data_IF_202557812203
#
_entry.id   IF_202557812203
#
_cell.length_a   1.000
_cell.length_b   1.000
_cell.length_c   1.000
_cell.angle_alpha   90.00
_cell.angle_beta   90.00
_cell.angle_gamma   90.00
#
_symmetry.space_group_name_H-M   'P 1'
#
loop_
_entity.id
_entity.type
_entity.pdbx_description
1 polymer ?
#
# COMPACT_ATOMS: atom_id res chain seq x y z
N UNK A 1 0.29 17.69 -2.25
CA UNK A 1 0.88 18.31 -3.35
C UNK A 1 -0.59 18.85 -4.46
N UNK A 2 0.34 19.74 -5.53
CA UNK A 2 -0.74 20.27 -6.01
C UNK A 2 -1.67 19.32 -6.94
N UNK A 3 -1.60 17.95 -7.37
CA UNK A 3 -2.53 17.47 -7.47
C UNK A 3 -3.55 17.14 -6.89
N UNK A 4 -3.34 16.75 -5.06
CA UNK A 4 -4.33 16.50 -4.40
C UNK A 4 -5.42 18.18 -4.31
N UNK A 5 -4.17 19.06 -3.95
CA UNK A 5 -4.85 20.20 -4.00
C UNK A 5 -5.86 20.72 -5.07
N UNK A 6 -5.83 19.98 -6.11
CA UNK A 6 -6.52 20.53 -7.75
C UNK A 6 -8.03 19.30 -6.97
N UNK A 7 -7.68 18.22 -6.89
CA UNK A 7 -8.77 17.15 -6.25
C UNK A 7 -9.78 17.89 -5.53
N UNK A 8 -8.56 17.94 -4.48
CA UNK A 8 -9.71 18.84 -3.34
C UNK A 8 -10.72 19.72 -3.57
N UNK A 9 -10.23 20.93 -3.90
CA UNK A 9 -10.88 21.89 -4.70
C UNK A 9 -11.61 21.57 -5.92
N UNK A 10 -11.68 21.04 -6.76
CA UNK A 10 -12.76 19.90 -7.14
C UNK A 10 -14.01 19.28 -6.49
N UNK A 11 -13.66 19.24 -5.78
CA UNK A 11 -14.81 18.47 -5.11
C UNK A 11 -14.45 16.61 -5.26
N UNK A 12 -13.37 16.35 -5.89
CA UNK A 12 -12.40 14.91 -6.75
C UNK A 12 -12.36 14.15 -5.72
N UNK A 13 -11.83 14.31 -4.70
CA UNK A 13 -10.62 13.78 -3.79
C UNK A 13 -11.37 12.33 -3.29
N UNK A 14 -12.46 12.31 -2.98
CA UNK A 14 -13.72 11.22 -2.68
C UNK A 14 -13.69 9.84 -3.49
N UNK A 15 -13.71 10.23 -4.61
CA UNK A 15 -14.08 9.55 -6.18
C UNK A 15 -12.44 9.33 -6.52
N UNK A 16 -11.53 9.83 -6.22
CA UNK A 16 -10.17 9.20 -6.93
C UNK A 16 -8.95 9.16 -5.32
N UNK A 17 -8.76 7.91 -5.86
CA UNK A 17 -7.63 7.43 -4.90
C UNK A 17 -6.49 7.17 -5.66
N UNK A 18 -5.45 8.09 -4.73
CA UNK A 18 -4.53 7.79 -5.61
C UNK A 18 -3.82 7.19 -4.43
N UNK A 19 -2.58 6.19 -4.93
CA UNK A 19 -1.36 4.95 -4.27
C UNK A 19 -0.54 5.52 -5.20
N UNK A 20 0.58 5.56 -4.07
CA UNK A 20 2.05 6.14 -4.65
C UNK A 20 2.96 5.13 -3.91
N UNK A 21 3.62 4.11 -4.35
CA UNK A 21 4.47 3.12 -4.41
C UNK A 21 5.43 2.94 -4.64
N UNK A 22 6.76 1.68 -4.00
CA UNK A 22 7.56 1.34 -4.86
C UNK A 22 7.45 0.11 -4.73
N UNK A 23 9.01 -0.36 -4.96
CA UNK A 23 8.50 -2.18 -5.71
C UNK A 23 9.39 -2.86 -4.12
N UNK A 24 10.40 -2.03 -3.71
CA UNK A 24 10.55 -2.12 -2.17
C UNK A 24 11.68 -0.87 -1.43
N UNK A 25 12.07 -1.30 -0.49
CA UNK A 25 12.76 -0.01 0.29
C UNK A 25 14.24 0.36 -0.36
N UNK A 26 14.96 1.04 0.45
CA UNK A 26 16.46 0.84 0.43
C UNK A 26 16.76 0.55 1.90
N UNK A 27 18.33 0.00 2.09
CA UNK A 27 18.88 0.10 2.75
C UNK A 27 19.06 1.31 3.82
N UNK A 28 18.76 0.78 4.78
CA UNK A 28 19.65 1.90 5.99
C UNK A 28 20.88 2.76 5.79
N UNK A 29 21.93 1.11 5.40
CA UNK A 29 23.36 1.79 5.59
C UNK A 29 23.73 2.15 3.86
N UNK A 30 24.68 2.76 3.98
CA UNK A 30 25.38 3.28 2.79
C UNK A 30 26.40 2.48 2.30
N UNK A 31 26.52 2.03 1.33
CA UNK A 31 27.45 0.94 0.40
C UNK A 31 29.07 1.53 0.25
N UNK A 32 29.59 0.70 -0.29
CA UNK A 32 31.12 0.93 -0.83
C UNK A 32 30.39 1.60 -1.33
N UNK A 33 29.91 1.86 -2.48
CA UNK A 33 29.53 2.54 -3.38
C UNK A 33 29.26 4.39 -3.39
N UNK A 34 29.05 4.60 -2.19
CA UNK A 34 27.83 5.71 -1.81
C UNK A 34 26.44 5.87 -1.88
N UNK A 35 26.24 4.51 -2.40
CA UNK A 35 24.58 4.15 -2.79
C UNK A 35 24.25 3.40 -1.79
N UNK A 36 22.64 3.15 -2.14
CA UNK A 36 21.95 2.14 -1.21
C UNK A 36 21.31 0.85 -2.17
N UNK A 37 21.29 0.30 -1.43
CA UNK A 37 20.75 -1.45 -2.06
C UNK A 37 19.55 -1.58 -2.40
N UNK A 38 19.14 -2.70 -2.45
CA UNK A 38 17.43 -2.86 -2.63
C UNK A 38 17.30 -3.73 -0.89
N UNK A 39 15.59 -3.22 -0.65
CA UNK A 39 15.81 -3.65 1.11
C UNK A 39 14.36 -4.01 0.82
N UNK A 40 13.77 -5.02 0.56
CA UNK A 40 12.43 -5.74 0.44
C UNK A 40 11.82 -5.94 1.79
N UNK A 41 12.75 -5.85 3.24
CA UNK A 41 11.88 -5.72 4.37
C UNK A 41 11.05 -4.77 5.00
N UNK A 42 11.69 -3.34 4.32
CA UNK A 42 10.79 -2.12 4.47
C UNK A 42 10.59 -1.28 3.16
N UNK A 43 9.41 -1.34 3.00
CA UNK A 43 9.11 0.56 2.10
C UNK A 43 7.89 0.88 2.22
N UNK A 44 8.10 2.26 1.96
CA UNK A 44 7.04 3.09 1.93
C UNK A 44 5.86 3.34 0.91
N UNK A 45 4.57 3.50 1.42
CA UNK A 45 3.50 4.12 0.21
C UNK A 45 2.86 4.71 0.88
N UNK A 46 2.22 5.72 0.07
CA UNK A 46 0.93 7.25 0.80
C UNK A 46 -0.10 6.62 -0.24
N UNK A 47 -1.10 6.80 0.82
CA UNK A 47 -2.50 6.85 0.01
C UNK A 47 -3.44 8.10 0.25
N UNK A 48 -4.16 8.56 -0.76
CA UNK A 48 -4.50 10.31 -0.85
C UNK A 48 -5.97 10.04 -1.31
N UNK A 49 -7.14 10.11 -0.72
CA UNK A 49 -8.68 10.59 -1.66
C UNK A 49 -8.99 8.93 -1.14
N UNK A 50 -10.38 8.80 -2.57
CA UNK A 50 -10.95 7.40 -2.11
C UNK A 50 -11.83 7.37 -0.90
N UNK A 51 -12.14 8.33 -0.06
CA UNK A 51 -13.51 8.12 0.88
C UNK A 51 -11.90 7.70 1.92
N UNK A 52 -10.90 7.45 2.13
CA UNK A 52 -10.33 6.78 2.96
C UNK A 52 -9.84 7.55 4.28
N UNK A 53 -9.39 7.30 5.28
CA UNK A 53 -9.18 8.16 6.54
C UNK A 53 -7.69 8.82 6.39
N UNK A 54 -8.00 10.33 5.92
CA UNK A 54 -6.28 10.55 5.79
C UNK A 54 -5.83 11.22 7.29
N UNK A 55 -4.32 11.69 6.81
CA UNK A 55 -3.74 12.55 8.03
C UNK A 55 -2.99 11.49 9.04
N UNK A 56 -2.93 10.50 8.70
CA UNK A 56 -2.41 8.79 9.42
C UNK A 56 -0.99 9.04 8.75
N UNK A 57 -0.22 8.31 9.82
CA UNK A 57 1.18 7.84 9.72
C UNK A 57 1.00 5.82 10.22
N UNK A 58 1.01 5.28 9.37
CA UNK A 58 0.20 4.12 10.01
C UNK A 58 1.47 2.92 9.41
N UNK A 59 2.34 2.13 11.07
CA UNK A 59 3.31 1.41 11.19
C UNK A 59 4.31 1.91 11.32
N UNK A 60 5.75 1.57 12.08
CA UNK A 60 6.48 2.22 12.27
C UNK A 60 7.77 1.01 12.07
N UNK A 61 9.39 1.77 11.80
CA UNK A 61 10.76 0.73 11.76
C UNK A 61 10.97 0.46 13.29
N UNK A 62 11.88 -0.51 13.39
CA UNK A 62 12.74 -0.56 14.11
C UNK A 62 13.61 0.43 14.38
N UNK A 63 14.49 0.79 15.50
CA UNK A 63 15.14 1.79 15.79
C UNK A 63 16.25 2.24 14.77
N UNK A 64 16.98 0.98 14.18
CA UNK A 64 17.60 0.71 12.75
C UNK A 64 17.29 1.00 11.77
N UNK A 65 16.12 1.01 11.03
CA UNK A 65 15.37 1.87 10.27
C UNK A 65 15.85 0.30 9.26
N UNK A 66 15.76 -0.88 9.70
CA UNK A 66 16.23 -2.00 9.19
C UNK A 66 15.16 -2.89 8.64
N UNK A 67 13.88 -2.80 9.92
CA UNK A 67 12.74 -3.93 9.67
C UNK A 67 11.71 -3.59 9.93
N UNK A 68 10.51 -3.86 10.16
CA UNK A 68 9.14 -3.16 10.67
C UNK A 68 9.02 -3.91 12.31
N UNK A 69 8.72 -2.39 13.50
CA UNK A 69 8.75 -2.91 14.75
C UNK A 69 7.16 -3.36 14.65
N UNK A 70 6.13 -2.80 14.09
CA UNK A 70 4.70 -2.87 13.89
C UNK A 70 4.01 -4.16 12.80
N UNK A 71 2.85 -4.59 13.03
CA UNK A 71 2.33 -5.94 11.71
C UNK A 71 2.88 -5.47 10.96
N UNK A 72 3.77 -5.76 9.87
CA UNK A 72 4.14 -5.62 8.73
C UNK A 72 2.97 -5.50 7.83
N UNK A 73 2.24 -4.29 7.07
CA UNK A 73 1.45 -4.12 6.03
C UNK A 73 2.03 -4.60 4.64
N UNK A 74 1.26 -5.90 3.90
CA UNK A 74 1.98 -6.77 2.95
C UNK A 74 1.46 -6.16 1.67
N UNK A 75 1.87 -6.50 0.63
CA UNK A 75 1.13 -5.88 -0.74
C UNK A 75 -0.15 -6.46 -1.21
N UNK A 76 -0.45 -7.27 0.02
CA UNK A 76 -1.94 -7.97 -0.04
C UNK A 76 -2.94 -6.94 -0.13
N UNK A 77 -2.70 -6.59 1.74
CA UNK A 77 -3.26 -5.79 2.01
C UNK A 77 -3.53 -4.52 1.39
N UNK A 78 -2.18 -3.73 0.88
CA UNK A 78 -2.68 -2.53 0.12
C UNK A 78 -3.71 -3.05 -1.07
N UNK A 79 -3.30 -3.91 -1.69
CA UNK A 79 -4.49 -4.34 -2.75
C UNK A 79 -5.77 -4.37 -2.60
N UNK A 80 -5.91 -5.46 -1.08
CA UNK A 80 -6.96 -5.37 -0.51
C UNK A 80 -8.11 -4.27 -0.30
N UNK A 81 -6.88 -3.08 0.30
CA UNK A 81 -7.60 -1.53 0.47
C UNK A 81 -8.09 -1.02 -0.93
N UNK A 82 -7.36 -1.11 -2.01
CA UNK A 82 -7.83 -0.93 -3.15
C UNK A 82 -9.21 -1.62 -3.45
N UNK A 83 -9.18 -2.64 -3.52
CA UNK A 83 -10.40 -3.40 -4.08
C UNK A 83 -11.76 -2.61 -2.53
N UNK A 84 -11.58 -2.54 -1.71
CA UNK A 84 -12.15 -1.98 -0.47
C UNK A 84 -12.79 -0.63 -1.44
N UNK A 85 -11.95 0.42 -1.37
CA UNK A 85 -12.61 1.35 -1.85
C UNK A 85 -13.06 1.82 -2.89
N UNK A 86 -12.81 0.51 -4.48
CA UNK A 86 -13.53 -0.12 -5.36
C UNK A 86 -14.56 -0.51 -5.37
N UNK A 87 -15.01 -0.23 -4.05
CA UNK A 87 -16.18 -1.44 -3.81
C UNK A 87 -16.10 -2.83 -4.65
N UNK A 88 -14.70 -3.69 -4.27
CA UNK A 88 -14.73 -4.88 -5.17
C UNK A 88 -14.86 -5.82 -4.31
N UNK A 89 -14.99 -6.99 -4.63
CA UNK A 89 -15.59 -8.32 -3.79
C UNK A 89 -14.05 -9.15 -3.73
N UNK A 90 -13.60 -8.91 -3.65
CA UNK A 90 -11.67 -9.84 -3.24
C UNK A 90 -11.85 -11.20 -3.07
N UNK A 91 -13.51 -12.06 -2.31
CA UNK A 91 -13.84 -13.19 -2.76
C UNK A 91 -14.01 -13.77 -3.82
N UNK A 92 -14.01 -12.62 -4.93
CA UNK A 92 -14.15 -13.61 -6.11
C UNK A 92 -13.20 -14.51 -6.57
N UNK A 93 -13.23 -15.33 -7.40
CA UNK A 93 -12.42 -16.63 -7.86
C UNK A 93 -13.21 -16.82 -9.22
N UNK A 94 -11.28 -17.07 -9.53
CA UNK A 94 -11.06 -17.21 -10.90
C UNK A 94 -10.44 -18.19 -11.32
N UNK A 95 -10.72 -19.58 -12.41
CA UNK A 95 -10.42 -20.15 -12.65
C UNK A 95 -8.77 -20.19 -13.33
N UNK A 96 -7.76 -20.58 -12.74
CA UNK A 96 -6.43 -20.71 -13.21
C UNK A 96 -6.27 -21.68 -14.58
N UNK A 97 -4.91 -21.07 -15.32
CA UNK A 97 -4.41 -22.64 -16.55
C UNK A 97 -4.81 -23.47 -15.81
N UNK A 98 -4.43 -24.35 -14.80
CA UNK A 98 -4.68 -25.43 -14.27
C UNK A 98 -6.14 -25.87 -13.63
N UNK A 99 -6.82 -25.16 -14.04
CA UNK A 99 -8.41 -25.41 -14.10
C UNK A 99 -9.03 -25.37 -12.57
N UNK A 100 -7.74 -24.73 -11.58
CA UNK A 100 -8.06 -24.55 -10.57
C UNK A 100 -9.00 -22.97 -10.27
N UNK A 101 -9.93 -22.93 -9.21
CA UNK A 101 -9.97 -21.73 -7.91
C UNK A 101 -9.16 -21.32 -7.57
N UNK A 102 -9.27 -19.83 -8.00
CA UNK A 102 -8.12 -19.30 -7.53
C UNK A 102 -8.63 -17.71 -6.99
N UNK A 103 -8.33 -17.25 -5.68
CA UNK A 103 -8.67 -15.91 -5.26
C UNK A 103 -8.02 -14.80 -6.08
N UNK A 104 -8.95 -13.81 -6.58
CA UNK A 104 -7.99 -11.92 -6.85
C UNK A 104 -7.23 -11.99 -5.66
N UNK A 105 -7.25 -11.94 -4.67
CA UNK A 105 -6.10 -11.33 -3.62
C UNK A 105 -6.23 -12.83 -2.16
N UNK A 106 -5.18 -13.27 -2.21
CA UNK A 106 -5.55 -14.33 -1.14
C UNK A 106 -4.48 -14.05 0.09
N UNK A 107 -5.30 -13.87 1.41
CA UNK A 107 -4.98 -13.50 2.90
C UNK A 107 -4.53 -11.89 2.67
N UNK A 108 -5.39 -10.77 1.89
CA UNK A 108 -5.21 -9.90 2.66
C UNK A 108 -6.53 -9.13 2.95
N UNK A 109 -6.05 -8.10 3.71
CA UNK A 109 -7.16 -7.65 4.43
C UNK A 109 -7.20 -6.14 4.20
N UNK A 110 -8.02 -5.17 4.06
CA UNK A 110 -7.97 -3.92 4.14
C UNK A 110 -7.18 -3.43 5.01
N UNK A 111 -6.08 -2.80 4.88
CA UNK A 111 -5.60 -1.39 6.36
C UNK A 111 -6.81 -0.84 6.97
N UNK A 112 -7.11 -1.45 8.37
CA UNK A 112 -8.26 -1.08 9.22
C UNK A 112 -8.22 0.13 9.63
N UNK A 113 -7.40 1.22 9.55
CA UNK A 113 -6.96 2.39 10.21
C UNK A 113 -7.42 3.18 9.46
N UNK A 114 -6.88 2.82 7.68
CA UNK A 114 -7.81 3.71 6.65
C UNK A 114 -9.04 3.57 6.50
N UNK A 115 -10.07 2.59 6.76
CA UNK A 115 -11.28 2.46 6.41
C UNK A 115 -12.49 2.71 7.17
#
# INVERSE_FOLDING_TARGET
SALIEDLDQRGQLENVLLVISGEFGRTPKVNGSGGRDHWAPLSTLAFAGGGLKMGQVIGESAEKVDVPRTTPITPQDMMATIFHVLDFDRRVQFTNQSGRPTYMIENGRPIEELV
#
